data_IF_749559048395
#
_entry.id   IF_749559048395
#
_cell.length_a   1.000
_cell.length_b   1.000
_cell.length_c   1.000
_cell.angle_alpha   90.00
_cell.angle_beta   90.00
_cell.angle_gamma   90.00
#
_symmetry.space_group_name_H-M   'P 1'
#
loop_
_entity.id
_entity.type
_entity.pdbx_description
1 polymer ?
#
# COMPACT_ATOMS: atom_id res chain seq x y z
N UNK A 1 12.57 3.88 -4.17
CA UNK A 1 11.36 4.60 -5.20
C UNK A 1 12.53 5.62 -5.98
N UNK A 2 13.22 6.78 -4.94
CA UNK A 2 14.29 7.48 -5.85
C UNK A 2 15.29 6.35 -6.83
N UNK A 3 15.86 5.52 -6.06
CA UNK A 3 16.68 4.94 -7.03
C UNK A 3 15.82 4.24 -8.13
N UNK A 4 14.54 3.64 -8.08
CA UNK A 4 14.04 3.17 -8.99
C UNK A 4 13.53 4.58 -10.01
N UNK A 5 13.18 5.50 -9.55
CA UNK A 5 12.89 6.58 -10.68
C UNK A 5 14.41 7.17 -11.23
N UNK A 6 15.49 7.00 -10.69
CA UNK A 6 16.86 7.09 -11.03
C UNK A 6 17.41 6.62 -12.08
N UNK A 7 16.64 5.09 -12.26
CA UNK A 7 16.46 3.63 -12.97
C UNK A 7 15.83 3.91 -14.24
N UNK A 8 14.79 4.66 -14.26
CA UNK A 8 13.84 5.19 -15.61
C UNK A 8 12.80 4.46 -15.47
N UNK A 9 11.99 4.21 -14.01
CA UNK A 9 10.87 3.61 -13.77
C UNK A 9 9.87 5.23 -14.03
N UNK A 10 9.01 4.79 -15.15
CA UNK A 10 8.00 5.75 -15.56
C UNK A 10 6.71 6.08 -14.09
N UNK A 11 6.21 4.90 -13.98
CA UNK A 11 4.86 4.74 -12.75
C UNK A 11 5.09 3.64 -11.71
N UNK A 12 4.82 4.04 -10.88
CA UNK A 12 4.62 3.34 -9.71
C UNK A 12 3.22 2.45 -9.15
N UNK A 13 2.92 1.51 -9.51
CA UNK A 13 1.72 0.81 -8.65
C UNK A 13 2.04 0.93 -7.16
N UNK A 14 1.04 2.10 -6.64
CA UNK A 14 1.10 2.22 -5.02
C UNK A 14 -0.24 1.43 -4.50
N UNK A 15 -0.15 0.71 -3.45
CA UNK A 15 -1.57 0.22 -3.02
C UNK A 15 -1.57 1.48 -2.06
N UNK A 16 -1.72 2.49 -1.84
CA UNK A 16 -1.96 3.61 -1.04
C UNK A 16 -3.25 3.45 -0.21
N UNK A 17 -4.03 3.13 -1.38
CA UNK A 17 -5.68 2.79 -0.37
C UNK A 17 -6.05 1.66 0.64
N UNK A 18 -5.07 1.12 0.66
CA UNK A 18 -4.96 -0.49 1.84
C UNK A 18 -4.51 0.41 3.02
N UNK A 19 -6.31 1.10 4.17
CA UNK A 19 -5.90 1.07 5.07
C UNK A 19 -6.40 0.46 5.96
N UNK A 20 -6.06 0.29 7.03
CA UNK A 20 -6.40 -1.10 8.04
C UNK A 20 -7.77 -1.04 8.39
N UNK A 21 -8.86 0.29 8.55
CA UNK A 21 -10.06 0.35 8.62
C UNK A 21 -11.07 -0.54 7.61
N UNK A 22 -9.94 -1.07 5.91
CA UNK A 22 -10.96 -1.52 5.26
C UNK A 22 -10.59 -3.22 4.99
N UNK A 23 -9.19 -3.74 5.62
CA UNK A 23 -8.70 -4.89 5.67
C UNK A 23 -9.76 -5.67 6.45
N UNK A 24 -10.45 -5.57 7.33
CA UNK A 24 -11.92 -6.32 7.84
C UNK A 24 -13.44 -6.99 7.10
N UNK A 25 -13.58 -5.64 6.01
CA UNK A 25 -14.28 -5.62 5.30
C UNK A 25 -13.70 -6.88 4.17
N UNK A 26 -13.19 -7.31 3.88
CA UNK A 26 -12.46 -8.06 3.21
C UNK A 26 -12.49 -9.59 3.67
N UNK A 27 -13.14 -9.83 5.38
CA UNK A 27 -13.31 -11.40 5.60
C UNK A 27 -14.36 -12.05 4.87
N UNK A 28 -15.18 -11.26 4.67
CA UNK A 28 -16.58 -12.31 3.76
C UNK A 28 -16.59 -12.65 2.34
N UNK A 29 -15.40 -12.20 1.58
CA UNK A 29 -15.27 -12.21 0.46
C UNK A 29 -14.73 -13.97 0.11
N UNK A 30 -15.54 -14.57 -1.24
CA UNK A 30 -15.17 -16.02 -1.40
C UNK A 30 -13.83 -16.17 -1.72
N UNK A 31 -12.81 -15.26 -2.69
CA UNK A 31 -11.77 -15.27 -2.62
C UNK A 31 -10.42 -14.37 -1.50
N UNK A 32 -10.99 -13.22 -0.08
CA UNK A 32 -10.60 -12.80 0.42
C UNK A 32 -9.61 -11.60 -0.86
N UNK A 33 -8.07 -11.18 -0.14
CA UNK A 33 -7.40 -10.18 -1.55
C UNK A 33 -6.68 -11.02 -2.20
N UNK A 34 -6.70 -10.06 -3.40
CA UNK A 34 -6.04 -11.27 -4.60
C UNK A 34 -5.26 -10.26 -5.28
N UNK A 35 -5.11 -9.36 -4.75
CA UNK A 35 -3.77 -8.35 -5.17
C UNK A 35 -2.45 -8.66 -4.03
N UNK A 36 -1.65 -9.18 -5.05
CA UNK A 36 0.10 -9.23 -4.49
C UNK A 36 0.58 -8.50 -3.19
N UNK A 37 0.23 -7.02 -4.25
CA UNK A 37 0.66 -5.86 -3.66
C UNK A 37 0.14 -5.40 -2.18
N UNK A 38 -1.65 -5.57 -2.41
CA UNK A 38 -2.47 -5.23 -1.46
C UNK A 38 -2.51 -6.63 -0.20
N UNK A 39 -2.26 -7.50 -0.57
CA UNK A 39 -1.73 -8.42 0.57
C UNK A 39 -1.11 -8.87 1.31
N UNK A 40 0.05 -7.88 0.85
CA UNK A 40 1.61 -7.85 1.68
C UNK A 40 1.45 -6.37 2.44
N UNK A 41 0.64 -5.19 2.07
CA UNK A 41 0.38 -4.10 2.62
C UNK A 41 -0.92 -4.08 4.05
N UNK A 42 -1.98 -5.06 3.72
CA UNK A 42 -3.03 -5.64 4.25
C UNK A 42 -2.33 -6.65 5.71
N UNK A 43 -1.45 -7.57 5.30
CA UNK A 43 -0.76 -7.72 6.56
C UNK A 43 0.47 -7.21 7.61
N UNK A 44 1.06 -5.99 6.40
CA UNK A 44 1.60 -4.99 7.28
C UNK A 44 0.54 -4.40 8.45
N UNK A 45 -0.46 -3.89 7.47
CA UNK A 45 -1.61 -2.93 8.65
C UNK A 45 -1.77 -3.81 9.90
N UNK A 46 -1.71 -5.31 9.79
CA UNK A 46 -2.51 -6.38 10.81
C UNK A 46 -0.99 -5.80 11.75
N UNK A 47 0.09 -6.36 11.43
CA UNK A 47 1.16 -6.50 11.99
C UNK A 47 1.63 -5.11 13.01
N UNK A 48 1.49 -4.14 12.33
CA UNK A 48 1.93 -3.09 12.70
C UNK A 48 0.70 -2.36 13.08
N UNK A 49 0.03 -1.83 14.29
CA UNK A 49 -1.19 -0.70 14.77
C UNK A 49 -0.72 0.59 14.54
N UNK A 50 0.05 0.98 13.49
CA UNK A 50 0.30 2.35 13.18
C UNK A 50 -0.69 3.10 12.07
N UNK A 51 -1.19 4.03 12.41
CA UNK A 51 -1.66 4.34 10.91
C UNK A 51 -1.59 4.86 9.78
N UNK A 52 -2.27 4.86 8.31
CA UNK A 52 -1.98 4.45 7.11
C UNK A 52 -0.75 5.16 6.28
N UNK A 53 -0.02 4.09 5.48
CA UNK A 53 1.41 4.20 4.93
C UNK A 53 0.66 5.15 3.61
N UNK A 54 -0.36 5.70 3.76
CA UNK A 54 -0.38 6.74 2.78
C UNK A 54 0.08 7.87 2.81
N UNK A 55 -0.05 8.26 4.41
CA UNK A 55 0.10 9.85 4.78
C UNK A 55 1.57 9.67 4.69
N UNK A 56 2.45 8.91 4.28
CA UNK A 56 3.72 9.22 4.09
C UNK A 56 3.90 9.19 2.43
N UNK A 57 3.43 8.59 1.87
CA UNK A 57 3.67 8.30 0.15
C UNK A 57 3.33 9.96 -0.49
N UNK A 58 2.26 10.48 -0.02
CA UNK A 58 1.75 11.75 -0.27
C UNK A 58 2.99 12.92 0.01
N UNK A 59 4.11 12.74 0.77
CA UNK A 59 5.26 13.70 0.75
C UNK A 59 6.41 12.90 0.07
N UNK A 60 6.47 11.77 -0.61
CA UNK A 60 7.36 11.47 -0.84
C UNK A 60 7.39 12.58 -3.06
N UNK A 61 5.87 12.03 -3.34
CA UNK A 61 5.40 12.47 -4.30
C UNK A 61 5.76 13.87 -4.80
N UNK A 62 6.01 14.87 -3.67
CA UNK A 62 6.01 16.31 -3.59
C UNK A 62 7.93 16.43 -3.42
N UNK A 63 8.81 15.67 -3.36
CA UNK A 63 9.49 15.58 -3.19
C UNK A 63 10.69 14.82 -4.07
N UNK A 64 9.87 14.26 -5.46
CA UNK A 64 10.71 13.79 -6.85
C UNK A 64 9.67 14.65 -7.58
#
# INVERSE_FOLDING_TARGET
>A
MIEQAEQGVDYFTIHAGVLLRYVPLTAKRLTGIVSRGGSIMAQWCLAITKKAFYTRISKTSARL
#
